data_IF_121345298000
#
_entry.id   IF_121345298000
#
_cell.length_a   1.000
_cell.length_b   1.000
_cell.length_c   1.000
_cell.angle_alpha   90.00
_cell.angle_beta   90.00
_cell.angle_gamma   90.00
#
_symmetry.space_group_name_H-M   'P 1'
#
loop_
_entity.id
_entity.type
_entity.pdbx_description
1 polymer ?
#
# COMPACT_ATOMS: atom_id res chain seq x y z
N UNK A 1 14.99 14.98 -19.42
CA UNK A 1 15.05 13.65 -18.69
C UNK A 1 14.62 13.38 -17.98
N UNK A 2 13.60 12.41 -17.63
CA UNK A 2 13.14 12.03 -16.20
C UNK A 2 14.05 11.36 -15.86
N UNK A 3 14.59 11.71 -14.56
CA UNK A 3 15.32 11.39 -13.67
C UNK A 3 15.26 9.96 -13.15
N UNK A 4 15.55 8.77 -13.52
CA UNK A 4 14.62 7.32 -12.97
C UNK A 4 14.78 7.37 -11.75
N UNK A 5 13.66 6.57 -11.10
CA UNK A 5 13.93 6.66 -9.31
C UNK A 5 14.95 5.59 -8.98
N UNK A 6 15.60 5.38 -7.80
CA UNK A 6 16.78 4.89 -7.29
C UNK A 6 16.32 3.72 -6.57
N UNK A 7 16.09 2.58 -7.34
CA UNK A 7 15.89 1.45 -7.02
C UNK A 7 16.70 0.36 -6.00
N UNK A 8 15.91 -0.19 -5.15
CA UNK A 8 14.67 -0.17 -4.68
C UNK A 8 14.29 1.02 -4.05
N UNK A 9 12.74 1.10 -4.55
CA UNK A 9 12.29 1.87 -3.46
C UNK A 9 12.30 2.28 -1.80
N UNK A 10 12.92 3.42 -1.31
CA UNK A 10 12.52 3.39 0.23
C UNK A 10 11.58 4.77 0.54
N UNK A 11 11.20 4.42 1.74
CA UNK A 11 9.75 5.57 2.30
C UNK A 11 10.24 6.71 2.42
N UNK A 12 11.86 6.59 2.67
CA UNK A 12 12.32 8.08 2.95
C UNK A 12 12.18 9.08 1.64
N UNK A 13 12.45 8.43 0.21
CA UNK A 13 12.17 8.85 -1.02
C UNK A 13 11.27 10.29 -1.41
N UNK A 14 11.67 11.07 -1.85
CA UNK A 14 10.17 12.09 -2.14
C UNK A 14 9.47 11.26 -3.32
N UNK A 15 8.45 11.30 -3.21
CA UNK A 15 7.00 10.74 -4.34
C UNK A 15 7.13 11.61 -5.42
N UNK A 16 7.55 10.91 -6.23
CA UNK A 16 7.46 10.74 -7.52
C UNK A 16 6.09 11.43 -8.53
N UNK A 17 6.04 11.44 -9.74
CA UNK A 17 4.56 11.66 -10.39
C UNK A 17 3.94 10.73 -10.78
N UNK A 18 3.20 10.09 -10.22
CA UNK A 18 2.63 9.01 -10.59
C UNK A 18 1.84 8.95 -12.22
N UNK A 19 2.19 8.25 -13.13
CA UNK A 19 1.92 7.83 -14.58
C UNK A 19 0.73 7.62 -15.17
N UNK A 20 -0.12 7.05 -14.04
CA UNK A 20 -1.59 7.16 -14.64
C UNK A 20 -2.59 7.66 -13.58
N UNK A 21 -3.59 7.28 -13.65
CA UNK A 21 -4.90 8.20 -12.72
C UNK A 21 -5.15 7.28 -11.77
N UNK A 22 -5.05 6.09 -11.38
CA UNK A 22 -4.72 5.22 -10.43
C UNK A 22 -3.65 5.49 -9.71
N UNK A 23 -2.49 5.94 -9.72
CA UNK A 23 -1.29 5.55 -9.20
C UNK A 23 -1.52 7.62 -8.67
N UNK A 24 -2.31 8.27 -9.56
CA UNK A 24 -2.26 9.83 -9.23
C UNK A 24 -3.77 9.80 -7.80
N UNK A 25 -4.82 8.97 -8.21
CA UNK A 25 -5.44 8.83 -6.93
C UNK A 25 -5.14 8.27 -5.41
N UNK A 26 -3.61 7.30 -5.37
CA UNK A 26 -3.53 6.85 -4.22
C UNK A 26 -2.12 8.22 -3.80
N UNK A 27 -2.02 8.87 -4.47
CA UNK A 27 -0.91 9.74 -4.22
C UNK A 27 -1.84 11.23 -3.50
N UNK A 28 -3.02 11.28 -4.33
CA UNK A 28 -3.65 12.46 -3.52
C UNK A 28 -4.80 11.76 -2.22
N UNK A 29 -4.76 10.51 -1.66
CA UNK A 29 -5.22 10.20 -1.19
C UNK A 29 -3.72 9.78 0.30
N UNK A 30 -2.79 9.96 -0.04
CA UNK A 30 -1.55 10.16 0.62
C UNK A 30 -1.69 11.45 1.24
N UNK A 31 -1.63 12.46 0.35
CA UNK A 31 -1.45 14.09 0.81
C UNK A 31 -2.57 14.09 1.54
N UNK A 32 -4.09 14.31 1.45
CA UNK A 32 -5.25 14.18 1.85
C UNK A 32 -4.99 13.88 3.77
N UNK A 33 -4.51 12.57 3.42
CA UNK A 33 -4.47 11.64 4.58
C UNK A 33 -3.15 12.38 5.95
N UNK A 34 -1.72 13.32 5.25
CA UNK A 34 -1.11 13.69 5.44
C UNK A 34 -1.39 14.66 6.68
N UNK A 35 -2.23 15.96 5.28
CA UNK A 35 -2.48 16.68 5.72
C UNK A 35 -3.65 16.68 7.29
N UNK A 36 -4.90 15.89 7.08
CA UNK A 36 -5.78 15.25 8.14
C UNK A 36 -4.76 15.36 8.68
N UNK A 37 -3.54 14.23 9.30
CA UNK A 37 -2.91 13.82 10.45
C UNK A 37 -2.50 15.24 11.00
N UNK A 38 -1.74 16.43 10.73
CA UNK A 38 -1.25 17.90 10.72
C UNK A 38 -2.10 18.55 11.45
N UNK A 39 -3.68 18.21 10.98
CA UNK A 39 -4.87 19.29 10.91
C UNK A 39 -5.20 18.32 12.79
N UNK A 40 -5.34 17.08 12.75
CA UNK A 40 -6.09 16.14 14.22
C UNK A 40 -4.70 15.27 14.27
N UNK A 41 -3.74 15.92 15.54
CA UNK A 41 -2.67 14.89 15.71
C UNK A 41 -3.08 13.78 16.23
N UNK A 42 -4.21 13.82 16.72
CA UNK A 42 -4.71 12.07 17.70
C UNK A 42 -4.82 10.95 17.07
N UNK A 43 -5.14 11.63 15.62
CA UNK A 43 -5.04 10.72 14.28
C UNK A 43 -3.78 9.51 13.95
N UNK A 44 -4.08 8.22 14.12
CA UNK A 44 -2.79 7.21 13.91
C UNK A 44 -3.19 6.38 12.73
N UNK A 45 -2.09 7.20 11.44
CA UNK A 45 -2.48 6.73 10.05
C UNK A 45 -1.55 5.84 9.26
N UNK A 46 -1.78 4.60 9.05
CA UNK A 46 -0.39 4.06 8.12
C UNK A 46 -0.98 4.07 6.89
N UNK A 47 0.37 4.98 6.13
CA UNK A 47 0.42 4.57 4.44
C UNK A 47 0.84 3.30 3.96
N UNK A 48 0.48 1.88 4.06
CA UNK A 48 1.00 0.67 3.33
C UNK A 48 0.89 0.90 1.94
N UNK A 49 2.35 0.73 1.42
CA UNK A 49 1.94 0.91 0.08
C UNK A 49 2.79 -0.26 -0.29
N UNK A 50 1.07 -1.31 -1.19
CA UNK A 50 1.75 -2.31 -1.65
C UNK A 50 2.72 -2.49 -2.94
N UNK A 51 3.37 -3.86 -3.22
CA UNK A 51 3.99 -3.64 -4.91
C UNK A 51 2.94 -4.87 -4.94
N UNK A 52 3.30 -5.81 -5.51
CA UNK A 52 2.43 -6.91 -6.62
C UNK A 52 1.96 -8.40 -5.65
N UNK A 53 0.86 -8.23 -4.48
CA UNK A 53 1.03 -9.05 -4.20
C UNK A 53 -0.17 -10.27 -4.54
N UNK A 54 0.32 -11.32 -4.80
CA UNK A 54 0.31 -12.60 -5.34
C UNK A 54 0.12 -13.90 -4.44
N UNK A 55 -0.46 -15.22 -4.84
CA UNK A 55 -0.48 -16.30 -4.10
C UNK A 55 -1.74 -16.31 -3.54
N UNK A 56 -2.18 -17.51 -2.61
CA UNK A 56 -3.61 -17.94 -2.38
C UNK A 56 -3.55 -18.05 -0.72
N UNK A 57 -4.58 -18.59 0.28
CA UNK A 57 -4.78 -18.90 0.91
C UNK A 57 -4.04 -20.25 1.37
N UNK A 58 -3.06 -20.70 2.04
CA UNK A 58 -2.43 -22.69 2.01
C UNK A 58 -3.29 -23.40 2.14
N UNK A 59 -4.96 -22.99 2.50
CA UNK A 59 -5.90 -24.40 2.44
C UNK A 59 -6.29 -24.67 0.59
N UNK A 60 -5.94 -24.01 0.00
CA UNK A 60 -6.37 -23.78 -1.01
C UNK A 60 -7.69 -23.31 -1.69
N UNK A 61 -9.03 -23.20 -0.74
CA UNK A 61 -10.21 -22.65 -0.61
C UNK A 61 -10.48 -21.17 -0.84
N UNK A 62 -9.18 -20.15 -0.69
CA UNK A 62 -9.46 -18.61 -1.01
C UNK A 62 -8.08 -18.41 -1.81
N UNK A 63 -8.53 -17.78 -3.01
CA UNK A 63 -7.66 -17.06 -3.59
C UNK A 63 -8.40 -15.75 -4.24
N UNK A 64 -7.52 -15.33 -4.92
CA UNK A 64 -8.03 -14.15 -6.35
C UNK A 64 -9.15 -14.67 -7.29
N UNK A 65 -9.85 -14.20 -6.95
CA UNK A 65 -10.81 -14.80 -8.15
C UNK A 65 -11.48 -13.57 -9.03
N UNK A 66 -11.01 -12.87 -10.11
CA UNK A 66 -11.41 -11.37 -10.58
C UNK A 66 -12.44 -12.10 -11.84
N UNK A 67 -13.54 -11.21 -11.73
CA UNK A 67 -14.40 -11.24 -12.53
C UNK A 67 -14.09 -10.56 -14.00
N UNK A 68 -14.19 -11.73 -14.77
CA UNK A 68 -14.06 -11.33 -16.37
C UNK A 68 -12.16 -12.10 -16.76
N UNK A 69 -12.30 -10.60 -17.77
CA UNK A 69 -10.54 -11.17 -17.79
C UNK A 69 -9.54 -10.35 -16.61
N UNK A 70 -8.89 -11.40 -16.28
CA UNK A 70 -7.73 -10.46 -15.30
C UNK A 70 -6.99 -9.23 -15.82
N UNK A 71 -6.72 -8.40 -14.97
CA UNK A 71 -5.60 -7.66 -15.54
C UNK A 71 -4.35 -7.81 -14.59
N UNK A 72 -4.26 -8.71 -13.43
CA UNK A 72 -3.13 -9.26 -13.16
C UNK A 72 -2.39 -10.34 -14.03
N UNK A 73 -1.21 -10.46 -13.77
CA UNK A 73 -0.57 -11.84 -14.21
C UNK A 73 -0.75 -12.57 -13.57
N UNK A 74 -0.42 -13.03 -12.15
CA UNK A 74 -0.69 -14.34 -11.61
C UNK A 74 -1.78 -14.56 -12.19
N UNK A 75 -3.08 -13.86 -11.89
CA UNK A 75 -4.41 -15.13 -12.02
C UNK A 75 -4.89 -14.86 -13.63
N UNK A 76 -4.09 -14.42 -14.07
CA UNK A 76 -4.00 -14.70 -16.01
C UNK A 76 -3.28 -16.25 -15.99
N UNK A 77 -2.23 -16.32 -15.30
CA UNK A 77 -1.33 -17.30 -15.98
C UNK A 77 -2.15 -18.36 -14.82
N UNK A 78 -2.56 -18.37 -13.68
CA UNK A 78 -3.63 -19.16 -13.36
C UNK A 78 -4.45 -20.12 -14.37
N UNK A 79 -5.16 -19.03 -14.94
CA UNK A 79 -6.57 -19.43 -15.34
C UNK A 79 -5.60 -20.11 -16.56
N UNK A 80 -4.45 -19.62 -17.46
CA UNK A 80 -3.85 -20.46 -18.45
C UNK A 80 -3.78 -21.72 -17.94
N UNK A 81 -2.95 -21.83 -16.71
CA UNK A 81 -2.43 -23.44 -16.19
C UNK A 81 -3.83 -24.03 -16.07
N UNK A 82 -5.12 -23.73 -15.45
CA UNK A 82 -6.22 -24.48 -15.40
C UNK A 82 -7.21 -24.36 -16.87
N UNK A 83 -6.44 -24.45 -18.24
CA UNK A 83 -7.22 -24.63 -19.42
C UNK A 83 -8.73 -23.50 -19.72
N UNK A 84 -8.69 -22.56 -18.81
CA UNK A 84 -9.46 -21.16 -18.63
C UNK A 84 -8.91 -20.74 -19.99
N UNK A 85 -8.10 -19.94 -20.75
CA UNK A 85 -7.47 -19.78 -21.47
C UNK A 85 -6.18 -20.20 -22.07
N UNK A 86 -6.02 -20.02 -23.35
CA UNK A 86 -5.41 -20.50 -24.41
C UNK A 86 -3.96 -20.11 -23.98
N UNK A 87 -3.43 -18.48 -24.25
CA UNK A 87 -2.06 -18.30 -23.98
C UNK A 87 -2.04 -17.01 -23.08
N UNK A 88 -0.80 -16.76 -22.55
CA UNK A 88 -0.22 -15.42 -21.87
C UNK A 88 0.37 -14.83 -22.74
N UNK A 89 -0.68 -13.58 -22.48
CA UNK A 89 0.15 -12.42 -23.05
C UNK A 89 1.32 -11.60 -22.30
N UNK A 90 2.57 -11.57 -22.89
CA UNK A 90 3.69 -10.75 -21.82
C UNK A 90 3.21 -9.45 -22.87
N UNK A 91 3.62 -8.46 -22.10
CA UNK A 91 3.38 -6.93 -22.46
C UNK A 91 4.57 -6.37 -22.67
N UNK A 92 5.66 -6.57 -23.51
CA UNK A 92 6.34 -5.73 -23.93
C UNK A 92 7.66 -6.29 -23.75
N UNK A 93 9.03 -6.73 -24.64
CA UNK A 93 10.32 -7.40 -24.77
C UNK A 93 11.36 -6.87 -24.47
N UNK A 94 11.15 -5.42 -24.87
CA UNK A 94 12.18 -4.39 -24.85
C UNK A 94 12.40 -3.51 -23.87
N UNK A 95 11.87 -3.65 -22.59
CA UNK A 95 12.37 -3.06 -21.24
C UNK A 95 14.09 -3.60 -21.27
N UNK A 96 14.74 -2.32 -20.42
CA UNK A 96 16.38 -2.40 -20.11
C UNK A 96 16.26 -3.52 -18.88
N UNK A 97 15.99 -4.35 -18.73
CA UNK A 97 16.16 -5.55 -17.83
C UNK A 97 16.92 -6.48 -18.28
N UNK A 98 17.17 -7.68 -17.79
CA UNK A 98 17.69 -8.87 -17.98
C UNK A 98 17.16 -9.41 -19.39
N UNK A 99 16.42 -9.73 -19.37
CA UNK A 99 14.99 -10.78 -20.38
C UNK A 99 14.50 -9.51 -21.41
N UNK A 100 14.28 -8.64 -21.08
CA UNK A 100 13.53 -7.69 -21.56
C UNK A 100 12.11 -7.42 -21.38
N UNK A 101 11.58 -8.28 -20.02
CA UNK A 101 10.33 -7.69 -19.79
C UNK A 101 10.19 -7.05 -18.59
N UNK A 102 9.36 -6.81 -18.12
CA UNK A 102 9.04 -6.40 -16.69
C UNK A 102 9.18 -6.82 -15.30
N UNK A 103 10.27 -6.72 -14.46
CA UNK A 103 10.66 -6.80 -13.51
C UNK A 103 9.89 -6.61 -12.29
N UNK A 104 9.62 -7.03 -11.72
CA UNK A 104 8.50 -6.86 -10.63
C UNK A 104 8.70 -7.22 -9.04
N UNK A 105 8.41 -6.50 -7.71
CA UNK A 105 9.06 -6.84 -6.55
C UNK A 105 7.04 -7.67 -6.36
N UNK A 106 7.09 -8.83 -5.88
CA UNK A 106 6.25 -9.91 -5.89
C UNK A 106 5.94 -10.37 -4.47
N UNK A 107 4.91 -10.37 -3.58
CA UNK A 107 4.93 -10.60 -2.14
C UNK A 107 3.50 -11.70 -2.12
N UNK A 108 3.63 -12.40 -1.00
CA UNK A 108 2.28 -13.62 -0.94
C UNK A 108 1.65 -12.21 0.29
N UNK A 109 0.52 -12.96 -0.26
CA UNK A 109 -0.95 -11.92 -0.20
C UNK A 109 -0.97 -12.46 1.40
N UNK A 110 -0.65 -13.55 1.89
CA UNK A 110 -0.59 -13.82 3.17
C UNK A 110 0.46 -13.38 4.39
N UNK A 111 1.52 -12.76 3.66
CA UNK A 111 2.29 -12.14 4.32
C UNK A 111 1.78 -10.52 4.22
N UNK A 112 1.10 -9.86 3.10
CA UNK A 112 0.86 -8.88 3.02
C UNK A 112 -0.36 -8.64 4.03
N UNK A 113 -1.29 -9.68 4.38
CA UNK A 113 -2.43 -9.91 5.23
C UNK A 113 -2.24 -10.02 6.77
N UNK A 114 -0.81 -10.88 6.82
CA UNK A 114 0.18 -10.65 8.34
C UNK A 114 0.73 -9.00 8.59
N UNK A 115 1.29 -8.41 7.65
CA UNK A 115 1.32 -6.87 7.96
C UNK A 115 0.41 -6.14 8.34
N UNK A 116 -0.42 -6.34 7.59
CA UNK A 116 -1.07 -5.70 7.91
C UNK A 116 -2.19 -5.45 9.84
N UNK A 117 -1.85 -6.76 10.03
CA UNK A 117 -2.67 -7.36 11.13
C UNK A 117 -1.52 -6.30 12.55
N UNK A 118 0.14 -6.50 11.96
CA UNK A 118 0.59 -6.22 12.76
C UNK A 118 1.17 -4.56 12.97
N UNK A 119 0.38 -4.26 11.94
CA UNK A 119 0.17 -2.54 11.70
C UNK A 119 -0.61 -1.84 12.21
N UNK A 120 -1.88 -2.92 12.15
CA UNK A 120 -2.86 -2.09 12.89
C UNK A 120 -2.67 -2.66 14.84
N UNK A 121 -2.71 -3.68 15.31
CA UNK A 121 -2.21 -4.00 16.41
C UNK A 121 -1.04 -2.77 16.87
N UNK A 122 0.32 -2.83 16.48
CA UNK A 122 1.45 -1.51 17.04
C UNK A 122 0.70 -0.23 17.00
N UNK A 123 0.37 -0.14 15.81
CA UNK A 123 -0.37 1.15 15.63
C UNK A 123 -1.46 2.06 16.66
N UNK A 124 -2.26 0.95 16.86
CA UNK A 124 -3.56 1.11 17.77
C UNK A 124 -3.32 1.03 19.15
N UNK A 125 -1.81 -0.10 19.94
CA UNK A 125 -1.64 0.34 21.01
C UNK A 125 -0.96 1.49 21.28
N UNK A 126 0.10 2.44 20.21
CA UNK A 126 0.44 3.56 20.44
C UNK A 126 -0.35 4.46 20.79
N UNK A 127 -1.66 4.29 19.83
CA UNK A 127 -2.75 5.83 19.56
C UNK A 127 -3.13 5.39 21.37
N UNK A 128 -3.77 4.61 21.90
CA UNK A 128 -4.06 3.99 23.17
C UNK A 128 -3.20 4.95 24.27
N UNK A 129 -1.97 4.80 24.00
CA UNK A 129 -0.77 5.04 24.98
C UNK A 129 -0.70 6.63 25.10
N UNK A 130 -1.08 7.00 24.11
CA UNK A 130 -1.21 8.82 23.98
C UNK A 130 -2.75 9.11 24.55
N UNK A 131 -3.59 8.50 24.53
CA UNK A 131 -4.80 8.80 24.85
C UNK A 131 -4.64 8.65 26.17
N UNK A 132 -4.01 7.85 26.78
CA UNK A 132 -3.75 7.46 28.40
C UNK A 132 -3.24 8.08 29.02
N UNK A 133 -2.13 9.06 28.91
CA UNK A 133 -1.87 10.32 29.67
C UNK A 133 -2.88 11.18 29.76
N UNK A 134 -3.22 11.76 30.88
CA UNK A 134 -4.00 12.88 31.33
C UNK A 134 -4.09 13.91 30.85
N UNK A 135 -5.03 14.59 29.86
CA UNK A 135 -5.04 15.91 29.00
C UNK A 135 -4.86 17.17 30.24
N UNK A 136 -3.65 17.44 30.63
CA UNK A 136 -3.85 18.86 31.20
C UNK A 136 -4.49 19.48 30.73
N UNK A 137 -5.61 19.92 31.28
CA UNK A 137 -6.51 20.88 30.50
C UNK A 137 -6.06 22.42 30.86
N UNK A 138 -5.32 22.76 29.84
CA UNK A 138 -4.86 24.11 29.99
C UNK A 138 -5.85 25.12 29.61
N UNK A 139 -7.32 25.53 30.17
CA UNK A 139 -8.27 26.18 29.98
C UNK A 139 -9.06 27.08 31.31
N UNK A 140 -8.98 27.22 32.66
CA UNK A 140 -9.24 27.62 33.68
C UNK A 140 -7.74 28.26 34.40
N UNK A 141 -7.03 29.37 33.85
CA UNK A 141 -6.47 30.07 34.86
C UNK A 141 -6.59 31.55 34.10
N UNK A 142 -7.68 32.40 33.61
CA UNK A 142 -8.00 33.68 33.51
C UNK A 142 -9.14 34.13 33.64
N UNK A 143 -9.45 33.95 34.74
CA UNK A 143 -11.07 34.73 35.85
C UNK A 143 -11.03 35.24 36.98
N UNK A 144 -9.82 35.72 37.12
CA UNK A 144 -9.74 36.54 39.02
C UNK A 144 -8.68 37.23 38.84
N UNK A 145 -8.80 38.44 39.52
CA UNK A 145 -7.88 39.37 40.28
C UNK A 145 -7.64 40.52 38.70
N UNK A 146 -8.05 41.97 39.06
CA UNK A 146 -8.35 42.46 40.11
C UNK A 146 -8.26 43.58 39.45
#
# INVERSE_FOLDING_TARGET
>A
MAISPKIPYVESFPTGTPQSPYGKSKLMVEQILTDLQKAQPDWSIALLRYFNPVGAHPSGDMGEDPQGIPNNLMPYIAQVAVGRRDSLAIFGNDYPTEDGTGVRDYIHVMDLADGHVVAMEKLGEQARRTHLQPRRWRGQQRAGRG
#
